data_IF_401435500615
#
_entry.id   IF_401435500615
#
_cell.length_a   1.000
_cell.length_b   1.000
_cell.length_c   1.000
_cell.angle_alpha   90.00
_cell.angle_beta   90.00
_cell.angle_gamma   90.00
#
_symmetry.space_group_name_H-M   'P 1'
#
loop_
_entity.id
_entity.type
_entity.pdbx_description
1 polymer ?
#
# COMPACT_ATOMS: atom_id res chain seq x y z
N UNK A 1 24.79 26.19 -8.67
CA UNK A 1 25.71 25.00 -9.02
C UNK A 1 24.61 23.61 -8.50
N UNK A 2 23.97 22.84 -9.29
CA UNK A 2 23.30 22.07 -9.01
C UNK A 2 23.83 20.93 -8.46
N UNK A 3 23.32 20.21 -7.59
CA UNK A 3 24.84 19.40 -6.65
C UNK A 3 24.70 18.29 -7.74
N UNK A 4 25.85 17.44 -7.80
CA UNK A 4 25.45 15.89 -8.46
C UNK A 4 24.50 14.93 -8.09
N UNK A 5 24.72 15.01 -6.51
CA UNK A 5 23.78 14.58 -6.00
C UNK A 5 22.53 15.02 -6.22
N UNK A 6 21.74 16.19 -6.70
CA UNK A 6 20.48 16.13 -7.01
C UNK A 6 19.76 15.49 -8.34
N UNK A 7 21.25 15.70 -9.25
CA UNK A 7 21.12 14.66 -10.41
C UNK A 7 20.81 13.24 -10.54
N UNK A 8 22.09 12.72 -10.23
CA UNK A 8 22.52 10.98 -10.29
C UNK A 8 21.95 10.57 -8.76
N UNK A 9 21.65 11.06 -7.25
CA UNK A 9 20.47 10.96 -6.85
C UNK A 9 19.91 9.85 -6.64
N UNK A 10 18.36 10.76 -7.37
CA UNK A 10 16.93 9.97 -7.75
C UNK A 10 17.21 8.50 -8.18
N UNK A 11 17.93 9.04 -9.77
CA UNK A 11 18.63 7.37 -10.92
C UNK A 11 19.21 6.19 -9.63
N UNK A 12 20.16 6.81 -9.21
CA UNK A 12 21.09 5.31 -8.36
C UNK A 12 20.02 5.06 -7.46
N UNK A 13 19.25 5.59 -6.65
CA UNK A 13 18.22 5.28 -5.63
C UNK A 13 17.29 4.56 -6.23
N UNK A 14 16.71 5.18 -7.04
CA UNK A 14 15.51 4.03 -8.04
C UNK A 14 15.94 3.17 -8.41
N UNK A 15 17.51 2.85 -8.94
CA UNK A 15 17.99 1.42 -9.68
C UNK A 15 18.13 0.88 -8.38
N UNK A 16 18.90 1.10 -6.81
CA UNK A 16 18.94 0.35 -5.67
C UNK A 16 17.37 0.01 -5.48
N UNK A 17 16.47 0.37 -5.50
CA UNK A 17 15.40 0.20 -4.66
C UNK A 17 14.65 -1.29 -5.66
N UNK A 18 14.67 -0.80 -7.04
CA UNK A 18 14.26 -1.57 -7.93
C UNK A 18 15.19 -3.23 -7.93
N UNK A 19 16.23 -3.06 -7.58
CA UNK A 19 17.49 -4.43 -7.90
C UNK A 19 16.88 -4.84 -6.20
N UNK A 20 16.85 -4.17 -4.85
CA UNK A 20 16.25 -4.83 -4.10
C UNK A 20 14.99 -5.26 -3.92
N UNK A 21 13.91 -5.45 -4.95
CA UNK A 21 12.89 -5.45 -4.93
C UNK A 21 12.84 -6.85 -5.93
N UNK A 22 13.77 -6.31 -6.80
CA UNK A 22 13.33 -7.12 -7.88
C UNK A 22 14.13 -8.55 -7.51
N UNK A 23 15.09 -8.47 -7.13
CA UNK A 23 16.17 -10.03 -6.80
C UNK A 23 15.68 -10.21 -5.58
N UNK A 24 14.93 -10.48 -4.93
CA UNK A 24 14.28 -11.20 -3.89
C UNK A 24 12.65 -11.47 -4.39
N UNK A 25 12.53 -10.99 -5.56
CA UNK A 25 10.86 -11.08 -6.02
C UNK A 25 11.61 -12.46 -6.60
N UNK A 26 12.38 -11.84 -7.66
CA UNK A 26 13.21 -13.18 -8.83
C UNK A 26 13.03 -14.31 -8.25
N UNK A 27 13.89 -14.22 -6.82
CA UNK A 27 14.32 -15.40 -6.00
C UNK A 27 13.34 -16.18 -5.71
N UNK A 28 12.35 -15.72 -4.69
CA UNK A 28 11.48 -16.13 -4.65
C UNK A 28 10.31 -16.67 -5.92
N UNK A 29 9.81 -16.46 -6.68
CA UNK A 29 9.11 -16.60 -8.01
C UNK A 29 9.84 -17.85 -8.15
N UNK A 30 11.11 -17.71 -8.51
CA UNK A 30 11.99 -18.93 -9.21
C UNK A 30 12.08 -20.34 -7.86
N UNK A 31 11.72 -19.80 -6.73
CA UNK A 31 12.21 -21.33 -5.78
C UNK A 31 10.73 -21.67 -5.40
N UNK A 32 9.46 -21.21 -5.02
CA UNK A 32 8.37 -21.24 -4.32
C UNK A 32 7.07 -21.20 -5.45
N UNK A 33 7.55 -21.08 -6.68
CA UNK A 33 6.42 -21.04 -7.91
C UNK A 33 5.30 -21.11 -7.54
N UNK A 34 5.02 -19.56 -6.62
CA UNK A 34 3.93 -18.91 -6.21
C UNK A 34 2.86 -18.61 -7.81
N UNK A 35 1.82 -19.07 -6.64
CA UNK A 35 0.40 -18.56 -7.46
C UNK A 35 0.22 -17.17 -7.66
N UNK A 36 -0.72 -16.95 -9.06
CA UNK A 36 -0.66 -15.73 -9.80
C UNK A 36 -1.33 -14.70 -8.40
N UNK A 37 -2.46 -15.09 -7.25
CA UNK A 37 -2.66 -14.54 -6.62
C UNK A 37 -1.73 -14.22 -5.37
N UNK A 38 -1.05 -14.71 -5.43
CA UNK A 38 0.48 -14.39 -4.72
C UNK A 38 1.38 -13.70 -5.39
N UNK A 39 1.61 -13.36 -6.79
CA UNK A 39 2.13 -12.69 -6.98
C UNK A 39 1.67 -11.17 -7.32
N UNK A 40 -0.01 -10.90 -7.34
CA UNK A 40 -0.91 -10.37 -7.29
C UNK A 40 -0.86 -9.14 -6.10
N UNK A 41 -0.89 -10.30 -4.92
CA UNK A 41 -1.07 -9.61 -3.46
C UNK A 41 0.53 -8.71 -2.97
N UNK A 42 1.55 -9.45 -3.45
CA UNK A 42 2.85 -9.02 -3.25
C UNK A 42 3.59 -7.87 -4.06
N UNK A 43 2.56 -7.79 -5.05
CA UNK A 43 3.29 -6.71 -5.88
C UNK A 43 1.72 -5.49 -5.50
N UNK A 44 0.89 -6.01 -5.33
CA UNK A 44 -0.08 -4.76 -5.12
C UNK A 44 0.35 -4.16 -3.55
N UNK A 45 0.79 -5.16 -2.69
CA UNK A 45 1.25 -4.80 -1.23
C UNK A 45 2.60 -3.67 -1.41
N UNK A 46 3.88 -4.04 -2.18
CA UNK A 46 4.75 -3.26 -2.89
C UNK A 46 4.46 -2.16 -3.32
N UNK A 47 3.77 -2.01 -4.16
CA UNK A 47 2.80 -0.84 -4.94
C UNK A 47 2.41 0.05 -3.80
N UNK A 48 1.63 0.12 -2.55
CA UNK A 48 1.02 0.39 -1.68
C UNK A 48 2.43 1.61 -1.07
N UNK A 49 3.23 0.21 -0.81
CA UNK A 49 4.28 0.92 0.00
C UNK A 49 5.69 1.80 -0.69
N UNK A 50 5.41 1.50 -1.37
CA UNK A 50 6.38 2.48 -3.02
C UNK A 50 5.64 3.77 -2.74
N UNK A 51 3.88 3.60 -2.83
CA UNK A 51 3.18 4.94 -3.20
C UNK A 51 3.14 5.62 -1.64
N UNK A 52 3.44 5.07 -0.53
CA UNK A 52 3.54 5.52 0.43
C UNK A 52 4.50 6.07 1.27
N UNK A 53 5.49 5.69 0.73
CA UNK A 53 6.99 5.93 1.03
C UNK A 53 7.16 6.97 0.07
N UNK A 54 7.06 6.86 -1.08
CA UNK A 54 7.56 8.26 -2.07
C UNK A 54 6.72 9.48 -1.87
N UNK A 55 5.13 9.38 -1.24
CA UNK A 55 4.16 10.34 -0.51
C UNK A 55 4.86 11.09 0.41
N UNK A 56 5.42 10.20 0.92
CA UNK A 56 6.19 10.66 3.07
C UNK A 56 7.50 11.50 2.23
N UNK A 57 8.31 10.43 1.67
CA UNK A 57 9.48 11.09 0.98
C UNK A 57 9.58 12.42 0.50
N UNK A 58 8.62 12.49 -0.57
CA UNK A 58 8.10 13.92 -1.51
C UNK A 58 7.39 15.25 -0.69
N UNK A 59 6.75 14.52 0.20
CA UNK A 59 6.14 15.69 0.94
C UNK A 59 6.78 15.88 2.62
N UNK A 60 7.94 15.31 2.61
CA UNK A 60 8.64 15.48 4.55
C UNK A 60 10.34 16.07 4.06
N UNK A 61 10.82 14.98 2.72
CA UNK A 61 12.16 15.57 2.75
C UNK A 61 12.42 16.17 1.57
N UNK A 62 11.79 16.76 0.34
CA UNK A 62 12.47 17.34 -0.63
C UNK A 62 11.21 18.83 -0.75
N UNK A 63 10.18 18.48 0.03
CA UNK A 63 9.21 20.03 0.02
C UNK A 63 9.16 20.26 1.75
N UNK A 64 9.78 21.66 2.08
CA UNK A 64 9.56 22.15 3.44
C UNK A 64 7.84 22.13 2.90
N UNK A 65 6.81 21.82 4.08
CA UNK A 65 5.24 21.95 3.56
C UNK A 65 5.02 23.20 3.75
N UNK A 66 6.06 23.98 4.50
CA UNK A 66 5.97 25.63 4.46
C UNK A 66 5.60 26.10 2.52
N UNK A 67 7.29 25.38 2.44
CA UNK A 67 7.46 25.63 1.00
C UNK A 67 6.64 25.52 -0.16
N UNK A 68 5.57 24.31 -0.08
CA UNK A 68 4.36 23.97 -0.73
C UNK A 68 3.34 24.62 -0.33
N UNK A 69 2.39 25.13 1.01
CA UNK A 69 1.80 25.97 1.36
C UNK A 69 2.12 27.62 0.56
N UNK A 70 3.19 28.41 0.76
CA UNK A 70 3.40 29.64 0.56
C UNK A 70 5.09 29.88 -0.23
N UNK A 71 5.15 30.79 -1.20
CA UNK A 71 6.42 31.45 -1.62
C UNK A 71 7.01 32.36 -0.84
N UNK A 72 8.54 32.19 -0.73
CA UNK A 72 8.68 33.29 0.76
C UNK A 72 9.37 34.43 -0.40
N UNK A 73 8.26 35.42 -0.24
CA UNK A 73 8.78 36.64 -0.21
C UNK A 73 10.40 36.92 -0.01
N UNK A 74 11.23 38.45 -0.43
CA UNK A 74 12.37 38.44 -0.40
C UNK A 74 12.37 39.20 1.22
N UNK A 75 11.60 39.64 1.33
CA UNK A 75 11.32 40.02 3.35
C UNK A 75 11.57 38.86 4.00
N UNK A 76 11.36 37.72 4.06
CA UNK A 76 11.33 36.37 4.37
C UNK A 76 10.11 36.10 5.03
N UNK A 77 8.68 36.73 4.60
CA UNK A 77 7.55 36.34 4.91
C UNK A 77 6.97 35.80 4.03
N UNK A 78 6.81 34.36 4.67
CA UNK A 78 5.50 33.27 3.23
C UNK A 78 4.24 33.87 2.92
N UNK A 79 4.00 34.08 1.91
CA UNK A 79 2.25 34.79 1.86
C UNK A 79 1.55 33.62 0.66
N UNK A 80 0.36 33.86 0.33
CA UNK A 80 -0.25 33.18 -0.67
C UNK A 80 0.22 33.82 -2.14
N UNK A 81 -0.04 33.30 -2.87
CA UNK A 81 -0.26 33.69 -4.28
C UNK A 81 -1.04 33.20 -4.84
N UNK A 82 -1.84 33.59 -5.36
CA UNK A 82 -2.37 35.36 -5.73
C UNK A 82 -2.80 35.57 -4.36
N UNK A 83 -2.23 36.80 -3.12
CA UNK A 83 -2.60 37.11 -2.08
C UNK A 83 -2.04 37.73 -1.13
N UNK A 84 -2.36 38.51 -0.16
CA UNK A 84 -1.50 39.38 0.73
C UNK A 84 -1.25 38.44 2.51
N UNK A 85 -1.86 37.25 2.41
CA UNK A 85 -2.08 36.56 3.52
C UNK A 85 -0.85 36.28 3.95
N UNK A 86 -0.71 35.78 5.20
CA UNK A 86 -0.12 35.21 6.01
C UNK A 86 -0.32 33.83 6.26
N UNK A 87 0.87 32.85 6.12
CA UNK A 87 0.65 31.48 6.39
C UNK A 87 0.51 31.73 7.97
N UNK A 88 -0.52 31.32 8.80
CA UNK A 88 -0.75 30.88 10.27
C UNK A 88 -0.46 29.67 11.35
N UNK A 89 -0.30 28.88 10.09
CA UNK A 89 0.13 26.92 10.46
C UNK A 89 -0.10 26.23 9.11
N UNK A 90 0.64 25.17 9.54
CA UNK A 90 0.28 24.08 8.56
C UNK A 90 0.31 22.18 9.26
N UNK A 91 -0.68 21.94 9.32
CA UNK A 91 -0.93 20.49 9.47
C UNK A 91 -0.44 19.35 8.51
N UNK A 92 0.68 18.84 8.52
CA UNK A 92 0.57 17.30 8.00
C UNK A 92 -0.22 16.27 8.20
N UNK A 93 -0.76 15.76 7.42
CA UNK A 93 -1.77 14.28 7.75
C UNK A 93 -1.12 13.33 7.17
N UNK A 94 -1.04 12.44 8.06
CA UNK A 94 -0.15 11.10 7.73
C UNK A 94 -0.97 10.05 7.01
N UNK A 95 -2.26 10.30 6.87
CA UNK A 95 -3.35 9.70 6.17
C UNK A 95 -4.87 9.89 6.31
N UNK A 96 -5.24 10.32 5.01
CA UNK A 96 -4.80 10.09 3.38
C UNK A 96 -3.38 11.60 3.72
N UNK A 97 -2.47 11.42 2.59
CA UNK A 97 -1.17 12.29 2.78
C UNK A 97 -1.78 13.43 2.39
N UNK A 98 -1.93 14.46 3.28
CA UNK A 98 -2.41 15.79 3.29
C UNK A 98 -2.13 17.05 3.84
N UNK A 99 -1.70 18.25 3.16
CA UNK A 99 -1.17 19.12 3.77
C UNK A 99 -2.01 20.09 4.20
N UNK A 100 -2.29 20.69 4.91
CA UNK A 100 -3.39 21.50 5.29
C UNK A 100 -2.77 22.93 5.69
N UNK A 101 -3.05 24.09 5.21
CA UNK A 101 -2.25 25.52 4.78
C UNK A 101 -3.03 26.29 5.54
N UNK A 102 -3.92 26.81 7.06
CA UNK A 102 -4.32 27.74 7.15
C UNK A 102 -3.84 29.30 7.38
N UNK A 103 -4.23 30.08 6.40
CA UNK A 103 -4.06 31.35 6.62
C UNK A 103 -4.78 32.59 7.53
N UNK A 104 -4.01 33.61 8.04
CA UNK A 104 -4.62 34.54 8.60
C UNK A 104 -6.20 35.23 7.93
N UNK A 105 -6.35 35.34 6.74
CA UNK A 105 -7.77 35.50 6.52
C UNK A 105 -9.01 34.64 6.63
N UNK A 106 -8.51 33.30 7.10
CA UNK A 106 -8.96 32.54 8.31
C UNK A 106 -9.87 31.43 6.95
N UNK A 107 -9.01 31.46 5.73
CA UNK A 107 -9.06 30.62 4.81
C UNK A 107 -8.03 29.48 5.01
N UNK A 108 -8.42 28.06 4.55
CA UNK A 108 -7.91 26.83 4.63
C UNK A 108 -7.66 26.02 3.38
N UNK A 109 -6.45 26.01 2.51
CA UNK A 109 -6.43 24.95 1.54
C UNK A 109 -5.65 23.72 2.11
N UNK A 110 -6.14 22.59 1.49
CA UNK A 110 -5.66 21.10 1.51
C UNK A 110 -5.15 21.11 -0.06
N UNK A 111 -3.83 20.63 0.41
CA UNK A 111 -3.00 19.70 -1.20
C UNK A 111 -3.11 18.51 -0.64
N UNK A 112 -3.64 17.88 -1.53
CA UNK A 112 -3.81 16.33 -1.41
C UNK A 112 -2.95 16.31 -3.19
N UNK A 113 -2.31 14.69 -3.10
CA UNK A 113 -1.28 13.91 -4.04
C UNK A 113 -2.60 13.82 -4.72
N UNK A 114 -2.40 13.90 -5.98
CA UNK A 114 -3.62 13.53 -6.99
C UNK A 114 -3.35 12.02 -7.70
N UNK A 115 -2.01 11.77 -7.45
CA UNK A 115 -1.49 10.36 -7.70
C UNK A 115 -1.57 9.49 -6.41
N UNK A 116 -1.28 9.78 -5.18
CA UNK A 116 -0.33 9.23 -4.30
C UNK A 116 -1.80 8.36 -3.54
N UNK A 117 -2.49 8.88 -3.19
CA UNK A 117 -3.75 8.81 -2.81
C UNK A 117 -4.28 7.63 -3.48
N UNK A 118 -4.78 7.63 -5.03
CA UNK A 118 -5.26 6.72 -5.79
C UNK A 118 -4.58 5.27 -5.60
N UNK A 119 -2.77 5.27 -5.82
CA UNK A 119 -2.24 4.21 -5.96
C UNK A 119 -2.26 3.35 -4.66
N UNK A 120 -2.30 4.36 -3.55
CA UNK A 120 -2.42 3.39 -2.27
C UNK A 120 -3.38 2.53 -1.67
N UNK A 121 -4.57 3.38 -2.07
CA UNK A 121 -5.88 2.35 -2.22
C UNK A 121 -6.34 1.54 -3.37
N UNK A 122 -5.75 1.52 -4.67
CA UNK A 122 -5.90 0.54 -5.17
C UNK A 122 -4.50 -0.83 -5.19
N UNK A 123 -3.53 -0.44 -4.67
CA UNK A 123 -2.74 -1.34 -4.13
C UNK A 123 -2.94 -2.14 -3.07
N UNK A 124 -3.86 -1.09 -1.73
CA UNK A 124 -4.19 -2.08 -0.69
C UNK A 124 -5.24 -2.77 -0.72
N UNK A 125 -6.14 -2.43 -1.88
CA UNK A 125 -7.39 -3.10 -1.94
C UNK A 125 -7.38 -4.06 -3.10
N UNK A 126 -5.99 -4.41 -4.19
CA UNK A 126 -5.62 -5.98 -4.44
C UNK A 126 -4.96 -6.68 -3.72
N UNK A 127 -3.80 -6.25 -2.44
CA UNK A 127 -3.71 -6.76 -1.72
C UNK A 127 -4.19 -7.59 -0.64
N UNK A 128 -5.40 -6.90 -0.47
CA UNK A 128 -6.18 -7.33 0.77
C UNK A 128 -7.47 -8.42 -0.07
N UNK A 129 -7.92 -7.71 -1.67
CA UNK A 129 -8.49 -8.93 -2.13
C UNK A 129 -7.77 -10.13 -2.34
N UNK A 130 -6.70 -10.14 -2.87
CA UNK A 130 -5.68 -11.54 -3.07
C UNK A 130 -5.14 -12.06 -2.21
N UNK A 131 -5.03 -11.43 -0.85
CA UNK A 131 -4.65 -12.03 0.17
C UNK A 131 -5.75 -12.90 0.84
N UNK A 132 -7.29 -12.25 0.88
CA UNK A 132 -8.52 -13.09 1.04
C UNK A 132 -8.88 -14.20 0.37
N UNK A 133 -8.54 -13.90 -1.72
CA UNK A 133 -8.62 -15.61 -1.99
C UNK A 133 -7.51 -16.53 -1.72
N UNK A 134 -6.24 -16.06 -1.01
CA UNK A 134 -5.17 -16.97 -1.00
C UNK A 134 -5.72 -17.95 0.71
N UNK A 135 -6.42 -16.90 1.27
CA UNK A 135 -6.67 -17.49 2.48
C UNK A 135 -8.28 -18.33 2.54
N UNK A 136 -8.99 -17.89 1.33
CA UNK A 136 -9.99 -19.13 0.91
C UNK A 136 -9.47 -20.59 0.21
N UNK A 137 -8.90 -20.08 -0.67
CA UNK A 137 -8.22 -21.09 -1.35
C UNK A 137 -7.42 -22.31 0.00
N UNK A 138 -6.83 -21.84 0.79
CA UNK A 138 -5.95 -22.82 2.18
C UNK A 138 -7.26 -23.29 3.06
N UNK A 139 -8.57 -22.90 3.33
CA UNK A 139 -9.37 -23.30 3.90
C UNK A 139 -10.79 -23.47 2.98
N UNK A 140 -10.48 -24.66 2.07
CA UNK A 140 -11.37 -25.35 1.45
C UNK A 140 -12.12 -26.30 2.98
N UNK A 141 -13.07 -25.71 3.40
CA UNK A 141 -14.05 -26.27 4.37
C UNK A 141 -13.58 -27.56 4.32
N UNK A 142 -12.85 -28.07 5.69
CA UNK A 142 -12.60 -29.25 6.57
C UNK A 142 -14.39 -29.83 6.84
N UNK A 143 -15.33 -29.28 6.80
CA UNK A 143 -16.91 -29.27 7.57
C UNK A 143 -17.37 -30.12 6.53
N UNK A 144 -16.76 -30.65 5.26
CA UNK A 144 -17.75 -31.80 4.26
C UNK A 144 -17.06 -33.40 4.22
N UNK A 145 -16.40 -33.69 5.11
CA UNK A 145 -15.38 -34.92 5.20
C UNK A 145 -16.00 -35.85 6.28
N UNK A 146 -17.08 -35.18 7.47
CA UNK A 146 -18.22 -35.97 8.09
C UNK A 146 -19.41 -36.51 7.70
N UNK A 147 -19.84 -36.81 6.85
CA UNK A 147 -20.94 -36.92 5.90
C UNK A 147 -20.95 -38.38 4.90
N UNK A 148 -19.68 -38.95 5.19
CA UNK A 148 -19.47 -40.37 4.34
C UNK A 148 -19.00 -41.18 5.21
N UNK A 149 -19.01 -41.57 6.14
CA UNK A 149 -19.23 -43.06 7.16
C UNK A 149 -20.52 -43.67 6.38
N UNK A 150 -20.38 -44.40 5.59
CA UNK A 150 -21.18 -45.37 4.97
C UNK A 150 -21.95 -45.85 6.45
N UNK A 151 -23.01 -46.41 6.47
CA UNK A 151 -23.63 -46.95 7.71
C UNK A 151 -22.83 -48.14 7.87
N UNK A 152 -22.51 -48.58 9.38
CA UNK A 152 -22.35 -49.80 9.70
C UNK A 152 -22.69 -50.99 8.85
N UNK A 153 -22.42 -52.04 8.67
CA UNK A 153 -22.98 -53.25 8.53
C UNK A 153 -23.66 -54.06 9.19
N UNK A 154 -25.01 -54.41 8.36
CA UNK A 154 -26.20 -54.96 9.15
C UNK A 154 -25.72 -56.46 10.02
N UNK A 155 -25.95 -56.38 11.19
CA UNK A 155 -25.56 -57.67 11.75
C UNK A 155 -25.67 -58.64 11.37
N UNK A 156 -24.95 -60.22 11.35
CA UNK A 156 -25.21 -61.19 11.01
C UNK A 156 -26.53 -62.30 11.13
N UNK A 157 -27.48 -62.20 10.23
CA UNK A 157 -28.65 -62.66 10.70
C UNK A 157 -28.28 -64.72 11.39
N UNK A 158 -28.60 -64.92 12.74
CA UNK A 158 -28.82 -66.02 13.31
C UNK A 158 -29.03 -67.20 12.71
N UNK A 159 -28.35 -68.58 12.71
CA UNK A 159 -28.24 -69.72 11.73
C UNK A 159 -30.02 -70.20 12.06
N UNK A 160 -30.57 -70.26 11.00
CA UNK A 160 -31.71 -70.93 11.15
C UNK A 160 -31.44 -72.30 11.24
N UNK A 161 -31.89 -72.61 11.98
CA UNK A 161 -32.14 -74.22 12.96
C UNK A 161 -32.43 -74.96 12.18
N UNK A 162 -32.04 -76.38 11.07
CA UNK A 162 -32.94 -76.90 10.29
C UNK A 162 -34.19 -77.58 11.01
N UNK A 163 -35.43 -77.86 10.96
CA UNK A 163 -36.37 -79.28 11.97
C UNK A 163 -36.06 -80.09 10.59
#
# INVERSE_FOLDING_TARGET
>A
MVSLFAFFGPPLITVFLFAVGAVPYGLWVTRRKPSRPARWAVLGGAAAIAAYGAGTVYGLAYTNPLDLCAGKTPDGVRRQSPGDSRLTSVHVGSFPLSVKCRWSSGYSTEMVWPWASPLLYAGLACSLVCCALLLRDRYPRTAVTSRRTPPPPPPPRPPTSPR
#
